data_IF_855466606972
#
_entry.id   IF_855466606972
#
_cell.length_a   1.000
_cell.length_b   1.000
_cell.length_c   1.000
_cell.angle_alpha   90.00
_cell.angle_beta   90.00
_cell.angle_gamma   90.00
#
_symmetry.space_group_name_H-M   'P 1'
#
loop_
_entity.id
_entity.type
_entity.pdbx_description
1 polymer ?
#
# COMPACT_ATOMS: atom_id res chain seq x y z
N UNK A 1 -35.17 54.50 6.66
CA UNK A 1 -35.17 55.33 8.04
C UNK A 1 -34.66 54.79 9.35
N UNK A 2 -33.72 55.61 9.98
CA UNK A 2 -33.63 55.41 11.13
C UNK A 2 -31.88 54.66 11.16
N UNK A 3 -30.97 54.99 11.43
CA UNK A 3 -29.99 55.98 12.44
C UNK A 3 -29.16 55.13 12.78
N UNK A 4 -27.65 56.46 12.01
CA UNK A 4 -26.48 55.47 13.00
C UNK A 4 -26.29 56.62 14.64
N UNK A 5 -26.07 55.86 15.44
CA UNK A 5 -25.55 56.79 16.90
C UNK A 5 -23.94 56.55 17.06
N UNK A 6 -22.95 57.40 16.62
CA UNK A 6 -21.98 57.55 17.04
C UNK A 6 -21.32 58.14 18.48
N UNK A 7 -20.79 57.19 19.11
CA UNK A 7 -20.45 58.01 20.55
C UNK A 7 -18.91 58.20 20.45
N UNK A 8 -18.76 59.85 20.49
CA UNK A 8 -17.39 60.38 20.83
C UNK A 8 -17.22 60.20 22.38
N UNK A 9 -16.07 59.18 22.40
CA UNK A 9 -15.55 59.48 23.91
C UNK A 9 -14.52 60.83 23.65
N UNK A 10 -14.44 61.75 24.51
CA UNK A 10 -13.90 62.77 25.26
C UNK A 10 -12.62 62.68 25.78
N UNK A 11 -11.74 63.10 25.12
CA UNK A 11 -9.99 62.68 25.93
C UNK A 11 -10.20 63.43 27.31
N UNK A 12 -9.85 63.58 28.24
CA UNK A 12 -9.32 64.68 29.60
C UNK A 12 -7.63 64.63 29.39
N UNK A 13 -7.19 65.10 29.34
CA UNK A 13 -6.00 65.71 29.37
C UNK A 13 -5.74 65.97 30.24
N UNK A 14 -4.98 65.54 31.29
CA UNK A 14 -4.18 65.92 32.73
C UNK A 14 -2.98 65.35 32.81
N UNK A 15 -1.93 67.07 32.33
CA UNK A 15 -0.38 67.43 32.41
C UNK A 15 -0.04 66.89 33.60
N UNK A 16 0.48 65.92 34.33
CA UNK A 16 1.60 65.94 35.17
C UNK A 16 2.75 65.15 35.05
N UNK A 17 3.68 66.08 34.89
CA UNK A 17 5.23 66.15 35.12
C UNK A 17 5.73 65.17 36.27
N UNK A 18 5.91 63.89 35.89
CA UNK A 18 6.75 63.07 36.92
C UNK A 18 7.81 62.24 36.23
N UNK A 19 9.08 62.49 36.46
CA UNK A 19 10.20 61.68 35.90
C UNK A 19 10.23 60.30 34.68
N UNK A 20 10.81 60.80 33.95
CA UNK A 20 11.24 60.12 32.56
C UNK A 20 12.04 58.32 32.84
N UNK A 21 10.59 57.66 33.17
CA UNK A 21 10.65 56.08 33.09
C UNK A 21 11.12 55.79 31.64
N UNK A 22 11.14 55.39 30.98
CA UNK A 22 11.58 55.03 29.49
C UNK A 22 10.72 53.79 29.74
N UNK A 23 9.67 53.64 29.44
CA UNK A 23 8.70 52.04 29.57
C UNK A 23 9.69 51.64 27.86
N UNK A 24 10.36 50.61 28.70
CA UNK A 24 11.01 49.89 27.57
C UNK A 24 9.72 49.02 26.80
N UNK A 25 9.74 49.38 25.43
CA UNK A 25 8.67 48.46 25.06
C UNK A 25 9.25 46.94 24.91
N UNK A 26 7.95 46.23 25.44
CA UNK A 26 7.99 44.72 25.72
C UNK A 26 7.51 44.45 24.09
N UNK A 27 8.30 44.09 23.95
CA UNK A 27 8.80 43.59 22.11
C UNK A 27 7.13 42.20 22.48
N UNK A 28 5.93 42.22 21.42
CA UNK A 28 4.88 41.36 21.60
C UNK A 28 5.55 40.31 21.66
N UNK A 29 5.13 39.09 21.81
CA UNK A 29 4.88 37.40 22.29
C UNK A 29 4.58 36.86 20.94
N UNK A 30 5.69 36.12 20.37
CA UNK A 30 5.62 35.75 18.89
C UNK A 30 4.85 34.22 18.81
N UNK A 31 4.24 33.85 18.10
CA UNK A 31 3.43 32.60 18.03
C UNK A 31 4.51 31.44 17.45
N UNK A 32 4.66 30.20 18.55
CA UNK A 32 5.81 29.57 17.47
C UNK A 32 4.63 28.83 16.72
N UNK A 33 4.82 28.28 15.31
CA UNK A 33 4.47 27.69 14.15
C UNK A 33 5.45 26.12 14.17
N UNK A 34 4.62 24.74 13.79
CA UNK A 34 4.95 23.96 13.71
C UNK A 34 4.14 23.31 11.96
N UNK A 35 5.54 23.17 11.07
CA UNK A 35 4.54 22.78 9.94
C UNK A 35 5.47 20.76 9.34
N UNK A 36 4.71 20.14 9.51
CA UNK A 36 4.66 18.53 9.36
C UNK A 36 4.49 18.69 7.78
N UNK A 37 5.87 18.22 7.23
CA UNK A 37 6.33 17.78 5.79
C UNK A 37 6.04 16.18 5.61
N UNK A 38 6.15 15.69 6.11
CA UNK A 38 6.04 14.07 6.14
C UNK A 38 4.38 13.64 7.05
N UNK A 39 4.02 12.43 6.40
CA UNK A 39 2.22 12.13 7.01
C UNK A 39 2.79 10.42 6.82
N UNK A 40 3.10 9.77 6.04
CA UNK A 40 3.64 8.78 5.89
C UNK A 40 5.08 8.30 5.01
N UNK A 41 5.53 6.85 5.68
CA UNK A 41 7.18 6.98 5.14
C UNK A 41 6.75 5.54 5.01
N UNK A 42 7.71 4.38 4.22
CA UNK A 42 8.25 2.96 4.16
C UNK A 42 8.90 2.91 4.91
N UNK A 43 9.03 1.23 5.52
CA UNK A 43 9.46 0.41 6.72
C UNK A 43 11.19 0.76 5.79
N UNK A 44 12.21 0.96 7.03
CA UNK A 44 13.27 1.63 6.38
C UNK A 44 13.68 2.73 5.56
N UNK A 45 12.43 3.30 5.70
CA UNK A 45 12.93 4.71 5.54
C UNK A 45 13.52 5.93 6.13
N UNK A 46 14.54 6.77 5.82
CA UNK A 46 14.80 7.75 6.58
C UNK A 46 15.19 9.00 6.06
N UNK A 47 14.80 9.70 6.98
CA UNK A 47 14.64 10.99 6.63
C UNK A 47 15.30 12.35 7.81
N UNK A 48 15.48 12.99 7.41
CA UNK A 48 16.30 13.97 8.29
C UNK A 48 15.21 14.96 8.74
N UNK A 49 15.25 15.07 10.08
CA UNK A 49 14.24 15.63 11.38
C UNK A 49 13.58 17.16 10.27
N UNK A 50 15.04 17.73 10.22
CA UNK A 50 14.86 18.99 9.05
C UNK A 50 13.81 19.36 7.74
N UNK A 51 13.92 17.74 7.92
CA UNK A 51 12.52 17.70 6.39
C UNK A 51 11.69 17.31 7.42
N UNK A 52 11.40 16.59 8.49
CA UNK A 52 10.08 16.27 8.75
C UNK A 52 9.30 17.26 8.85
N UNK A 53 9.83 18.46 9.68
CA UNK A 53 8.75 19.40 10.16
C UNK A 53 9.81 20.88 9.87
N UNK A 54 9.32 21.77 9.79
CA UNK A 54 9.50 23.21 10.11
C UNK A 54 9.21 23.77 10.77
N UNK A 55 9.73 25.03 11.65
CA UNK A 55 9.18 25.92 12.49
C UNK A 55 9.87 27.76 12.13
N UNK A 56 9.20 28.17 12.31
CA UNK A 56 9.49 30.08 12.47
C UNK A 56 10.21 30.32 13.42
N UNK A 57 10.61 29.50 14.70
CA UNK A 57 11.08 29.65 16.07
C UNK A 57 12.80 29.29 15.74
N UNK A 58 13.72 30.09 16.34
CA UNK A 58 15.13 29.68 16.58
C UNK A 58 15.29 29.12 17.52
N UNK A 59 14.58 28.37 18.62
CA UNK A 59 14.53 27.79 19.58
C UNK A 59 15.10 26.60 19.59
N UNK A 60 15.99 26.19 20.83
CA UNK A 60 16.13 25.02 20.74
C UNK A 60 15.29 23.81 20.27
N UNK A 61 15.24 22.46 19.69
CA UNK A 61 14.64 21.75 19.35
C UNK A 61 14.72 20.50 19.71
N UNK A 62 13.77 19.89 20.16
CA UNK A 62 14.39 18.17 20.87
C UNK A 62 13.17 17.20 20.51
N UNK A 63 13.24 16.02 19.97
CA UNK A 63 12.51 15.15 19.58
C UNK A 63 12.13 14.07 20.14
N UNK A 64 11.27 13.58 20.73
CA UNK A 64 10.56 12.48 20.88
C UNK A 64 10.11 11.30 20.07
N UNK A 65 9.73 10.41 20.24
CA UNK A 65 8.99 9.44 19.67
C UNK A 65 8.14 8.13 20.76
N UNK A 66 6.89 7.87 20.52
CA UNK A 66 6.45 6.76 20.18
C UNK A 66 6.16 5.76 19.66
N UNK A 67 5.98 3.95 19.77
CA UNK A 67 5.48 3.40 17.78
C UNK A 67 6.70 2.91 17.18
N UNK A 68 6.65 2.29 16.52
CA UNK A 68 7.07 1.81 15.22
C UNK A 68 8.32 2.86 14.15
N UNK A 69 9.09 3.51 14.96
CA UNK A 69 10.60 4.48 14.37
C UNK A 69 11.61 4.39 15.28
N UNK A 70 12.85 5.07 14.67
CA UNK A 70 13.34 5.06 15.70
C UNK A 70 13.96 6.38 15.34
N UNK A 71 14.86 7.25 16.33
CA UNK A 71 15.37 8.39 15.96
C UNK A 71 16.96 8.63 16.60
N UNK A 72 17.61 9.06 15.77
CA UNK A 72 19.09 9.09 16.07
C UNK A 72 20.33 10.44 15.21
N UNK A 73 20.64 11.17 16.30
CA UNK A 73 20.23 11.34 17.42
C UNK A 73 19.04 12.04 17.50
N UNK A 74 18.41 12.13 18.89
CA UNK A 74 17.58 12.66 19.55
C UNK A 74 17.29 14.22 19.31
N UNK A 75 18.00 15.04 18.86
CA UNK A 75 18.25 16.36 18.72
C UNK A 75 18.36 16.60 17.15
N UNK A 76 17.75 17.80 17.28
CA UNK A 76 18.00 18.60 15.38
C UNK A 76 19.48 19.15 15.38
N UNK A 77 20.37 18.66 14.09
CA UNK A 77 19.45 17.72 12.96
C UNK A 77 19.65 16.05 13.39
N UNK A 78 18.92 15.55 13.12
CA UNK A 78 18.85 14.07 13.38
C UNK A 78 18.04 13.50 12.11
N UNK A 79 18.21 11.64 12.67
CA UNK A 79 17.10 11.72 11.56
C UNK A 79 15.82 10.52 12.18
N UNK A 80 15.13 10.84 11.36
CA UNK A 80 13.90 9.64 11.93
C UNK A 80 13.92 8.53 10.99
N UNK A 81 14.08 7.27 11.36
CA UNK A 81 14.16 5.60 10.95
C UNK A 81 12.67 4.97 10.53
N UNK A 82 11.74 5.44 9.96
CA UNK A 82 10.18 4.30 9.80
C UNK A 82 10.28 2.62 10.00
N UNK A 83 9.91 2.56 11.57
CA UNK A 83 9.92 0.95 11.62
C UNK A 83 9.30 0.06 10.44
N UNK A 84 8.98 -1.34 10.88
CA UNK A 84 7.99 -2.07 10.48
C UNK A 84 6.48 -2.02 10.80
N UNK A 85 6.43 -1.19 12.01
CA UNK A 85 4.76 -1.19 12.17
C UNK A 85 4.20 -0.35 11.91
N UNK A 86 2.80 0.29 11.62
CA UNK A 86 1.67 0.40 11.26
C UNK A 86 2.07 1.99 11.57
N UNK A 87 2.58 2.40 12.71
CA UNK A 87 2.38 4.05 12.77
C UNK A 87 3.41 4.91 13.55
N UNK A 88 4.46 5.62 14.11
CA UNK A 88 5.01 6.05 14.98
C UNK A 88 4.35 7.94 15.09
N UNK A 89 4.46 8.37 16.66
CA UNK A 89 4.02 8.94 16.90
C UNK A 89 5.37 9.98 17.25
N UNK A 90 5.73 11.18 16.54
CA UNK A 90 6.40 12.12 16.81
C UNK A 90 6.05 13.45 17.43
N UNK A 91 6.96 13.42 18.55
CA UNK A 91 6.69 14.92 19.29
C UNK A 91 8.04 15.72 18.99
N UNK A 92 7.59 16.96 18.78
CA UNK A 92 8.75 17.60 18.77
C UNK A 92 8.54 19.50 19.68
N UNK A 93 9.63 19.24 20.65
CA UNK A 93 9.24 20.20 21.76
C UNK A 93 9.99 21.49 21.20
N UNK A 94 10.07 22.82 21.00
CA UNK A 94 10.77 24.27 20.61
C UNK A 94 10.36 25.20 22.20
N UNK A 95 11.97 25.16 22.49
CA UNK A 95 12.34 26.37 23.94
C UNK A 95 11.86 27.19 23.22
N UNK A 96 11.33 28.38 24.55
CA UNK A 96 11.55 29.41 24.42
C UNK A 96 12.20 29.66 23.93
N UNK A 97 12.16 31.23 23.09
CA UNK A 97 14.06 31.73 22.33
C UNK A 97 13.82 32.93 22.09
N UNK A 98 14.28 34.31 22.72
CA UNK A 98 14.07 35.56 22.57
C UNK A 98 12.29 35.74 23.21
N UNK A 99 11.15 36.32 21.72
CA UNK A 99 9.95 36.59 21.85
C UNK A 99 9.19 35.77 21.48
N UNK A 100 9.72 34.95 20.93
CA UNK A 100 9.03 33.64 20.38
C UNK A 100 8.72 32.45 21.93
N UNK A 101 7.68 31.94 21.86
CA UNK A 101 6.63 31.07 22.49
C UNK A 101 7.27 29.88 22.65
N UNK A 102 7.96 28.91 23.58
CA UNK A 102 7.56 27.61 23.86
C UNK A 102 6.90 26.61 22.73
N UNK A 103 6.88 26.09 22.09
CA UNK A 103 5.85 25.12 21.44
C UNK A 103 6.07 23.80 21.55
N UNK A 104 5.32 22.55 21.79
CA UNK A 104 4.85 21.43 21.60
C UNK A 104 3.87 20.54 21.05
N UNK A 105 4.73 19.90 20.23
CA UNK A 105 3.48 19.63 18.75
C UNK A 105 3.73 18.39 18.49
N UNK A 106 3.02 17.31 18.20
CA UNK A 106 2.73 16.05 17.37
C UNK A 106 2.03 15.98 16.56
N UNK A 107 3.10 14.91 15.63
CA UNK A 107 2.40 14.36 14.60
C UNK A 107 2.45 12.47 14.57
N UNK A 108 1.14 11.78 13.87
CA UNK A 108 1.57 10.10 13.98
C UNK A 108 2.09 10.47 12.15
N UNK A 109 2.81 9.44 11.71
CA UNK A 109 3.57 9.47 10.82
C UNK A 109 3.27 7.88 10.58
N UNK A 110 2.43 7.62 9.61
CA UNK A 110 1.46 5.94 8.87
C UNK A 110 2.86 5.09 8.46
N UNK A 111 2.76 4.22 8.55
CA UNK A 111 3.66 2.85 7.22
C UNK A 111 2.68 3.16 6.15
N UNK A 112 3.62 3.54 5.02
CA UNK A 112 2.71 3.78 3.64
C UNK A 112 2.08 2.34 3.55
N UNK A 113 1.00 2.32 3.26
CA UNK A 113 0.07 1.03 2.62
C UNK A 113 0.98 0.41 1.92
N UNK A 114 0.78 -0.90 1.66
CA UNK A 114 1.46 -1.91 0.53
C UNK A 114 1.23 -1.47 -1.07
N UNK A 115 -0.46 -0.59 -1.10
CA UNK A 115 -0.75 -0.35 -2.70
C UNK A 115 0.04 0.56 -3.18
N UNK A 116 0.39 1.78 -2.21
CA UNK A 116 1.43 2.78 -2.46
C UNK A 116 3.12 2.68 -2.40
N UNK A 117 3.91 1.56 -2.21
CA UNK A 117 4.96 0.98 -2.03
C UNK A 117 5.59 1.00 -0.66
N UNK A 118 4.39 0.58 -0.21
CA UNK A 118 5.31 0.18 1.53
C UNK A 118 5.31 -0.88 1.75
N UNK A 119 5.66 -2.01 3.25
CA UNK A 119 5.70 -3.39 3.57
C UNK A 119 4.42 -4.16 3.50
N UNK A 120 4.45 -4.82 2.45
CA UNK A 120 3.43 -5.62 2.30
C UNK A 120 2.88 -6.97 3.80
N UNK A 121 1.65 -7.41 3.87
CA UNK A 121 1.50 -8.49 4.83
C UNK A 121 0.02 -9.16 4.01
N UNK A 122 0.52 -10.71 4.40
CA UNK A 122 -0.59 -10.87 4.05
C UNK A 122 -2.32 -10.53 4.13
N UNK A 123 -3.23 -10.44 3.15
CA UNK A 123 -4.46 -9.53 3.74
C UNK A 123 -4.65 -7.97 2.91
N UNK A 124 -3.23 -7.50 3.05
CA UNK A 124 -3.17 -6.57 2.43
C UNK A 124 -3.43 -6.31 1.24
N UNK A 125 -4.16 -4.96 0.83
CA UNK A 125 -4.58 -4.06 -0.74
C UNK A 125 -2.88 -4.47 -1.61
N UNK A 126 -2.44 -4.93 -2.31
CA UNK A 126 -1.60 -4.72 -3.00
C UNK A 126 -1.44 -3.89 -4.24
N UNK A 127 -0.51 -3.44 -4.68
CA UNK A 127 -0.07 -2.60 -5.73
C UNK A 127 -0.77 -2.93 -7.09
N UNK A 128 -1.13 -3.67 -7.61
CA UNK A 128 -2.31 -3.72 -8.43
C UNK A 128 -3.59 -4.34 -7.99
N UNK A 129 -4.29 -3.29 -6.72
CA UNK A 129 -5.57 -3.80 -6.34
C UNK A 129 -6.21 -4.74 -6.01
N UNK A 130 -5.30 -5.99 -6.00
CA UNK A 130 -5.75 -7.17 -5.59
C UNK A 130 -5.15 -7.65 -3.80
N UNK A 131 -5.15 -8.82 -3.91
CA UNK A 131 -4.83 -8.93 -1.89
C UNK A 131 -3.61 -9.64 -1.82
N UNK A 132 -3.35 -8.98 -1.33
CA UNK A 132 -1.48 -9.80 -0.94
C UNK A 132 -1.68 -11.58 -0.24
N UNK A 133 -1.36 -12.56 -0.92
CA UNK A 133 -1.50 -14.09 -0.17
C UNK A 133 -0.47 -14.66 0.03
N UNK A 134 0.71 -14.66 -0.47
CA UNK A 134 2.01 -14.93 -0.19
C UNK A 134 2.95 -13.79 0.45
N UNK A 135 4.18 -13.91 1.09
CA UNK A 135 5.30 -12.92 1.26
C UNK A 135 6.59 -14.02 1.60
N UNK A 136 7.60 -13.29 0.93
CA UNK A 136 8.92 -14.47 1.20
C UNK A 136 9.90 -13.27 0.77
N UNK A 137 10.34 -12.69 1.78
CA UNK A 137 11.41 -11.76 1.56
C UNK A 137 13.05 -12.40 1.13
N UNK A 138 13.23 -13.71 1.25
CA UNK A 138 14.26 -14.21 0.68
C UNK A 138 14.74 -14.50 -0.87
N UNK A 139 13.24 -13.98 -1.52
CA UNK A 139 13.49 -14.22 -2.96
C UNK A 139 13.72 -13.06 -3.47
N UNK A 140 14.21 -13.38 -4.78
CA UNK A 140 14.44 -11.97 -5.67
C UNK A 140 13.80 -10.71 -5.37
N UNK A 141 14.35 -9.73 -5.31
CA UNK A 141 12.99 -7.91 -5.66
C UNK A 141 12.81 -8.11 -6.62
N UNK A 142 11.32 -8.16 -6.82
CA UNK A 142 10.17 -8.28 -7.88
C UNK A 142 9.17 -9.90 -7.87
N UNK A 143 9.73 -10.22 -6.80
CA UNK A 143 9.19 -12.03 -6.96
C UNK A 143 8.97 -11.97 -5.19
N UNK A 144 8.70 -11.08 -4.66
CA UNK A 144 8.70 -11.46 -2.79
C UNK A 144 7.46 -11.67 -2.40
N UNK A 145 6.59 -11.00 -3.10
CA UNK A 145 5.03 -10.73 -2.53
C UNK A 145 4.63 -11.13 -3.86
N UNK A 146 2.79 -12.12 -3.90
CA UNK A 146 2.40 -12.49 -4.55
C UNK A 146 0.92 -12.09 -4.11
N UNK A 147 0.38 -11.37 -5.20
CA UNK A 147 -1.42 -10.81 -5.00
C UNK A 147 -2.16 -11.38 -6.28
N UNK A 148 -3.43 -11.94 -5.47
CA UNK A 148 -4.14 -12.20 -6.47
C UNK A 148 -5.33 -10.87 -6.68
N UNK A 149 -5.70 -11.09 -8.24
CA UNK A 149 -6.56 -10.16 -8.49
C UNK A 149 -7.95 -10.50 -7.05
N UNK A 150 -8.13 -9.17 -7.34
CA UNK A 150 -9.94 -9.12 -6.97
C UNK A 150 -10.95 -10.25 -7.72
N UNK A 151 -12.15 -10.80 -6.38
CA UNK A 151 -13.00 -11.15 -7.71
C UNK A 151 -13.93 -9.98 -8.12
N UNK A 152 -14.26 -11.01 -9.76
CA UNK A 152 -15.13 -10.44 -10.31
C UNK A 152 -13.98 -9.40 -11.61
N UNK A 153 -12.69 -9.74 -10.92
CA UNK A 153 -11.61 -9.22 -11.90
C UNK A 153 -11.83 -8.95 -13.45
N UNK A 154 -12.75 -9.39 -14.51
CA UNK A 154 -12.68 -9.98 -16.06
C UNK A 154 -12.92 -7.87 -16.57
N UNK A 155 -13.64 -7.24 -15.70
CA UNK A 155 -13.72 -5.66 -16.11
C UNK A 155 -12.54 -4.95 -16.20
N UNK A 156 -11.47 -5.52 -15.35
CA UNK A 156 -10.26 -4.57 -15.42
C UNK A 156 -10.30 -3.77 -13.98
N UNK A 157 -11.76 -3.74 -13.20
CA UNK A 157 -12.02 -3.27 -11.67
C UNK A 157 -12.53 -3.98 -10.50
N UNK A 158 -11.97 -3.83 -9.42
CA UNK A 158 -12.05 -4.48 -7.82
C UNK A 158 -13.06 -3.86 -7.18
N UNK A 159 -14.21 -4.35 -7.54
CA UNK A 159 -15.71 -3.43 -6.65
C UNK A 159 -16.77 -3.06 -8.08
N UNK A 160 -17.13 -4.21 -9.12
CA UNK A 160 -18.17 -3.93 -9.89
C UNK A 160 -19.18 -4.39 -9.07
N UNK A 161 -20.48 -4.84 -10.14
CA UNK A 161 -21.40 -5.56 -9.52
C UNK A 161 -21.47 -6.87 -9.62
N UNK A 162 -20.58 -6.96 -10.68
CA UNK A 162 -20.50 -9.35 -10.39
C UNK A 162 -19.00 -8.99 -9.66
N UNK A 163 -19.13 -10.33 -8.49
CA UNK A 163 -18.02 -10.50 -8.17
C UNK A 163 -17.48 -11.90 -8.29
N UNK A 164 -18.49 -12.32 -9.91
CA UNK A 164 -17.86 -14.09 -9.84
C UNK A 164 -16.77 -13.51 -10.80
N UNK A 165 -15.59 -15.14 -10.58
CA UNK A 165 -14.75 -15.08 -11.30
C UNK A 165 -15.19 -15.76 -12.65
N UNK A 166 -14.71 -15.02 -13.79
CA UNK A 166 -14.63 -15.14 -15.34
C UNK A 166 -14.09 -16.80 -15.28
N UNK A 167 -15.16 -17.85 -16.17
CA UNK A 167 -14.46 -18.85 -16.70
C UNK A 167 -13.90 -19.37 -17.89
N UNK A 168 -13.07 -20.25 -18.19
CA UNK A 168 -12.51 -20.61 -19.50
C UNK A 168 -11.61 -21.96 -19.51
N UNK A 169 -11.77 -22.60 -20.67
CA UNK A 169 -11.10 -23.82 -21.10
C UNK A 169 -9.92 -23.76 -20.83
N UNK A 170 -9.26 -24.24 -20.53
CA UNK A 170 -7.18 -24.23 -20.57
C UNK A 170 -6.72 -24.56 -21.75
N UNK A 171 -7.35 -25.31 -22.54
CA UNK A 171 -7.16 -24.85 -24.12
C UNK A 171 -5.95 -25.99 -24.46
N UNK A 172 -5.76 -25.69 -26.33
CA UNK A 172 -4.93 -26.74 -26.85
C UNK A 172 -4.92 -28.18 -26.35
N UNK A 173 -5.78 -28.92 -26.07
CA UNK A 173 -6.79 -30.39 -25.94
C UNK A 173 -5.56 -31.58 -26.49
N UNK A 174 -4.91 -32.16 -26.33
CA UNK A 174 -4.68 -33.35 -27.45
C UNK A 174 -2.65 -32.64 -27.52
N UNK A 175 -2.21 -31.54 -27.12
CA UNK A 175 -1.26 -30.82 -27.33
C UNK A 175 -0.66 -30.86 -26.77
N UNK A 176 0.98 -31.04 -26.19
CA UNK A 176 1.45 -30.36 -25.05
C UNK A 176 2.33 -29.48 -25.34
N UNK A 177 2.35 -28.40 -24.17
CA UNK A 177 2.57 -27.08 -24.53
C UNK A 177 3.94 -27.36 -23.84
N UNK A 178 5.33 -27.42 -24.46
CA UNK A 178 6.25 -27.24 -23.84
C UNK A 178 6.90 -26.35 -23.20
N UNK A 179 7.17 -26.49 -21.75
CA UNK A 179 7.73 -26.06 -20.44
C UNK A 179 6.37 -25.09 -19.75
N UNK A 180 5.07 -25.58 -19.89
CA UNK A 180 3.91 -25.54 -18.84
C UNK A 180 3.98 -26.28 -17.99
N UNK A 181 4.59 -27.60 -17.42
CA UNK A 181 4.42 -28.61 -16.76
C UNK A 181 4.96 -28.46 -15.95
N UNK A 182 5.21 -27.16 -15.22
CA UNK A 182 6.45 -26.33 -13.44
C UNK A 182 4.87 -26.32 -12.88
N UNK A 183 5.25 -27.09 -11.42
CA UNK A 183 4.35 -26.98 -10.61
C UNK A 183 4.64 -26.04 -9.15
N UNK A 184 6.01 -25.83 -9.37
CA UNK A 184 6.83 -24.65 -7.70
C UNK A 184 5.96 -23.40 -8.00
N UNK A 185 5.96 -22.45 -7.21
CA UNK A 185 5.48 -21.44 -6.81
C UNK A 185 6.85 -20.55 -7.47
N UNK A 186 6.56 -18.94 -8.14
CA UNK A 186 7.30 -18.63 -9.15
C UNK A 186 7.45 -19.36 -10.55
N UNK A 187 6.73 -20.01 -10.78
CA UNK A 187 6.74 -20.83 -12.10
C UNK A 187 5.64 -20.44 -13.06
N UNK A 188 4.08 -19.69 -12.34
CA UNK A 188 2.99 -19.32 -12.92
C UNK A 188 3.17 -18.43 -14.48
N UNK A 189 4.24 -17.32 -14.16
CA UNK A 189 4.05 -16.31 -15.26
C UNK A 189 4.97 -16.95 -15.99
N UNK A 190 5.79 -17.89 -16.29
CA UNK A 190 6.77 -18.66 -17.54
C UNK A 190 5.51 -20.11 -17.99
N UNK A 191 5.04 -20.38 -17.12
CA UNK A 191 3.89 -21.23 -17.57
C UNK A 191 2.53 -20.62 -18.62
N UNK A 192 2.34 -19.71 -17.74
CA UNK A 192 1.28 -18.54 -18.39
C UNK A 192 1.97 -18.04 -19.87
N UNK A 193 3.21 -18.02 -20.31
CA UNK A 193 4.01 -17.55 -21.13
C UNK A 193 4.21 -18.42 -22.34
N UNK A 194 4.34 -19.62 -21.72
CA UNK A 194 4.39 -20.39 -22.91
C UNK A 194 2.78 -21.13 -23.29
N UNK A 195 1.92 -21.17 -22.56
CA UNK A 195 0.98 -21.28 -22.91
C UNK A 195 0.34 -20.32 -24.31
N UNK A 196 0.40 -19.29 -23.94
CA UNK A 196 -0.10 -18.18 -24.50
C UNK A 196 1.22 -17.86 -26.08
N UNK A 197 2.19 -18.78 -26.02
CA UNK A 197 3.35 -18.32 -27.25
C UNK A 197 2.62 -19.69 -27.94
N UNK A 198 2.69 -21.37 -27.14
CA UNK A 198 1.95 -22.79 -27.63
C UNK A 198 0.25 -23.20 -28.32
N UNK A 199 0.07 -22.13 -27.47
CA UNK A 199 -1.45 -22.43 -27.62
C UNK A 199 -2.49 -21.09 -28.26
N UNK A 200 -2.52 -21.26 -29.94
CA UNK A 200 -2.93 -20.06 -30.51
C UNK A 200 -4.60 -19.64 -30.23
N UNK A 201 -5.30 -20.75 -29.01
CA UNK A 201 -6.92 -20.64 -28.74
C UNK A 201 -6.60 -19.60 -28.45
N UNK A 202 -8.03 -18.33 -28.51
CA UNK A 202 -8.69 -17.29 -27.81
C UNK A 202 -9.34 -17.50 -27.08
N UNK A 203 -9.46 -16.70 -25.74
CA UNK A 203 -10.16 -16.95 -24.57
C UNK A 203 -9.48 -17.50 -23.64
N UNK A 204 -8.63 -18.66 -24.08
CA UNK A 204 -8.34 -19.58 -22.58
C UNK A 204 -8.15 -18.64 -21.35
N UNK A 205 -7.58 -20.02 -20.43
CA UNK A 205 -7.27 -19.21 -18.94
C UNK A 205 -5.88 -18.32 -19.10
N UNK A 206 -5.16 -18.14 -19.49
CA UNK A 206 -3.72 -18.27 -19.51
C UNK A 206 -4.03 -16.79 -20.18
N UNK A 207 -4.19 -16.64 -21.45
CA UNK A 207 -4.56 -15.51 -22.23
C UNK A 207 -5.49 -14.61 -21.61
N UNK A 208 -6.61 -14.90 -20.63
CA UNK A 208 -7.35 -13.86 -19.79
C UNK A 208 -6.59 -13.32 -18.89
N UNK A 209 -5.85 -14.27 -18.19
CA UNK A 209 -4.88 -13.73 -16.52
C UNK A 209 -4.30 -13.25 -17.79
N UNK A 210 -3.29 -13.57 -18.36
CA UNK A 210 -2.11 -12.14 -19.51
C UNK A 210 -2.54 -10.91 -19.91
N UNK A 211 -3.64 -10.87 -20.14
CA UNK A 211 -4.31 -9.54 -21.08
C UNK A 211 -5.09 -8.68 -20.05
N UNK A 212 -5.04 -9.13 -18.75
CA UNK A 212 -5.99 -8.76 -17.41
C UNK A 212 -4.96 -7.26 -17.58
N UNK A 213 -5.60 -5.93 -17.47
CA UNK A 213 -4.96 -4.90 -16.55
C UNK A 213 -5.82 -4.23 -15.67
N UNK A 214 -5.36 -4.44 -14.53
CA UNK A 214 -6.18 -4.11 -13.16
C UNK A 214 -4.99 -3.00 -12.31
N UNK A 215 -5.31 -2.31 -11.73
CA UNK A 215 -4.96 -1.04 -10.83
C UNK A 215 -3.62 -0.77 -11.48
N UNK A 216 -3.56 -0.65 -13.16
CA UNK A 216 -2.68 0.20 -13.69
C UNK A 216 -0.89 -0.88 -14.44
N UNK A 217 -1.68 -2.59 -13.96
CA UNK A 217 -0.68 -3.70 -14.03
C UNK A 217 -1.19 -4.34 -15.15
N UNK A 218 -0.13 -4.66 -15.61
CA UNK A 218 -0.50 -5.42 -17.28
C UNK A 218 0.57 -6.95 -17.07
N UNK A 219 1.26 -7.16 -15.56
CA UNK A 219 1.87 -8.31 -15.10
C UNK A 219 1.43 -9.33 -14.94
N UNK A 220 -0.02 -9.53 -14.78
CA UNK A 220 -0.67 -10.64 -14.50
C UNK A 220 -0.88 -12.00 -15.10
N UNK A 221 -0.78 -13.11 -14.84
CA UNK A 221 -0.96 -14.70 -15.07
C UNK A 221 -1.23 -14.99 -14.50
N UNK A 222 -1.77 -16.18 -15.13
CA UNK A 222 -2.73 -17.91 -14.40
C UNK A 222 -1.35 -18.43 -13.07
N UNK A 223 -1.63 -18.57 -12.12
CA UNK A 223 -1.17 -19.15 -10.89
C UNK A 223 -0.78 -20.77 -11.42
N UNK A 224 0.56 -21.38 -10.99
CA UNK A 224 1.33 -22.58 -11.21
C UNK A 224 0.60 -23.42 -9.88
N UNK A 225 0.51 -24.40 -10.37
CA UNK A 225 -0.31 -25.49 -8.71
C UNK A 225 -0.18 -24.78 -7.59
N UNK A 226 1.27 -24.93 -7.33
CA UNK A 226 1.22 -24.45 -5.87
C UNK A 226 1.20 -23.25 -5.51
N UNK A 227 1.28 -22.07 -6.98
CA UNK A 227 0.82 -20.62 -6.35
C UNK A 227 -0.76 -20.81 -5.95
N UNK A 228 -1.39 -21.80 -6.92
CA UNK A 228 -2.74 -22.18 -6.51
C UNK A 228 -3.53 -22.28 -5.31
N UNK A 229 -2.97 -23.56 -5.08
CA UNK A 229 -2.74 -23.90 -3.35
C UNK A 229 -2.25 -22.77 -2.55
N UNK A 230 -1.69 -22.27 -2.67
CA UNK A 230 -1.33 -21.28 -1.53
C UNK A 230 -2.49 -20.15 -1.95
N UNK A 231 -3.32 -19.60 -2.57
CA UNK A 231 -4.44 -18.92 -2.69
C UNK A 231 -5.17 -19.50 -2.21
N UNK A 232 -5.70 -21.58 -2.13
CA UNK A 232 -6.59 -21.86 -1.80
C UNK A 232 -6.03 -21.57 -0.02
N UNK A 233 -4.92 -21.88 0.41
CA UNK A 233 -5.13 -21.95 2.42
C UNK A 233 -5.08 -20.07 2.39
N UNK A 234 -4.99 -19.37 1.60
CA UNK A 234 -5.52 -17.91 2.19
C UNK A 234 -6.50 -17.20 1.60
N UNK A 235 -7.67 -17.98 1.08
CA UNK A 235 -8.91 -17.93 0.50
C UNK A 235 -9.53 -16.71 1.37
N UNK A 236 -9.78 -17.14 2.15
CA UNK A 236 -10.28 -16.22 3.48
C UNK A 236 -9.99 -15.04 3.68
N UNK A 237 -8.38 -14.81 3.71
CA UNK A 237 -7.90 -13.63 3.69
C UNK A 237 -8.47 -12.51 2.18
N UNK A 238 -8.25 -13.72 0.71
CA UNK A 238 -8.52 -13.35 -0.03
C UNK A 238 -9.55 -12.59 -0.65
N UNK A 239 -10.67 -13.94 -0.61
CA UNK A 239 -11.86 -13.70 -0.39
C UNK A 239 -12.41 -13.99 -1.66
N UNK A 240 -14.04 -13.78 -2.17
CA UNK A 240 -14.60 -14.03 -3.59
C UNK A 240 -14.50 -14.99 -4.21
N UNK A 241 -13.92 -16.64 -3.40
CA UNK A 241 -13.60 -17.44 -4.57
C UNK A 241 -15.54 -18.09 -4.68
N UNK A 242 -15.83 -18.07 -6.01
CA UNK A 242 -16.98 -19.22 -5.93
C UNK A 242 -16.25 -20.56 -5.93
N UNK A 243 -17.26 -21.37 -5.20
CA UNK A 243 -16.73 -23.06 -4.78
C UNK A 243 -16.70 -23.83 -6.15
N UNK A 244 -16.34 -25.05 -6.00
CA UNK A 244 -15.50 -25.79 -7.49
C UNK A 244 -14.48 -25.14 -8.07
N UNK A 245 -13.91 -25.64 -9.02
CA UNK A 245 -12.29 -26.00 -9.49
C UNK A 245 -12.12 -24.48 -10.18
N UNK A 246 -10.79 -24.11 -10.13
CA UNK A 246 -10.11 -23.36 -10.66
C UNK A 246 -8.75 -24.07 -11.49
N UNK A 247 -8.60 -23.50 -12.37
CA UNK A 247 -7.18 -23.76 -13.40
C UNK A 247 -6.22 -23.11 -12.92
N UNK A 248 -5.01 -23.89 -13.20
CA UNK A 248 -3.57 -23.75 -12.79
C UNK A 248 -3.36 -23.61 -14.52
N UNK A 249 -1.65 -23.04 -14.13
CA UNK A 249 -0.99 -22.87 -15.17
C UNK A 249 -0.38 -24.37 -15.94
N UNK A 250 -0.37 -24.82 -14.47
CA UNK A 250 1.02 -26.44 -15.04
C UNK A 250 0.00 -27.14 -15.44
N UNK A 251 0.17 -27.72 -16.75
CA UNK A 251 0.03 -28.83 -18.15
C UNK A 251 0.38 -30.14 -17.04
N UNK A 252 -0.65 -31.32 -16.72
CA UNK A 252 -0.28 -32.27 -16.52
C UNK A 252 0.36 -33.07 -17.53
N UNK A 253 -0.58 -33.17 -18.77
CA UNK A 253 -0.14 -33.78 -20.02
C UNK A 253 -0.67 -33.10 -21.05
N UNK A 254 -0.44 -33.99 -22.09
CA UNK A 254 -1.89 -32.95 -23.30
C UNK A 254 -2.80 -32.83 -23.56
N UNK A 255 -3.68 -33.95 -22.98
CA UNK A 255 -4.74 -33.85 -22.61
C UNK A 255 -5.69 -33.33 -20.87
N UNK A 256 -4.55 -32.88 -20.62
CA UNK A 256 -5.10 -32.66 -18.70
C UNK A 256 -4.01 -31.55 -18.47
N UNK A 257 -4.90 -30.32 -17.58
CA UNK A 257 -4.14 -29.52 -16.45
C UNK A 257 -4.42 -29.51 -15.33
N UNK A 258 -3.60 -29.01 -14.16
CA UNK A 258 -4.12 -29.07 -12.94
C UNK A 258 -4.83 -28.37 -12.52
N UNK A 259 -6.07 -28.47 -11.64
CA UNK A 259 -6.96 -27.52 -10.89
C UNK A 259 -6.84 -27.54 -9.57
N UNK A 260 -7.28 -26.79 -8.68
CA UNK A 260 -7.72 -26.61 -7.24
C UNK A 260 -9.02 -26.85 -7.14
N UNK A 261 -9.68 -27.84 -5.89
CA UNK A 261 -10.81 -27.18 -5.73
C UNK A 261 -11.11 -27.03 -4.38
N UNK A 262 -11.59 -25.38 -4.43
CA UNK A 262 -11.83 -24.22 -3.71
C UNK A 262 -13.03 -25.02 -2.25
N UNK A 263 -13.84 -25.47 -2.45
CA UNK A 263 -14.69 -26.67 -1.85
C UNK A 263 -14.05 -27.42 -0.52
N UNK A 264 -13.14 -28.14 -1.50
CA UNK A 264 -12.57 -29.39 0.03
C UNK A 264 -11.23 -29.34 -0.34
N UNK A 265 -10.03 -28.29 -0.65
CA UNK A 265 -8.63 -28.23 -1.34
C UNK A 265 -8.37 -29.04 -1.71
N UNK A 266 -8.71 -29.75 -1.89
CA UNK A 266 -7.81 -31.24 -3.43
C UNK A 266 -7.17 -30.42 -4.67
N UNK A 267 -6.39 -30.92 -5.21
CA UNK A 267 -5.76 -30.66 -6.40
C UNK A 267 -5.62 -31.92 -7.10
N UNK A 268 -6.19 -32.02 -8.20
CA UNK A 268 -6.35 -32.88 -9.27
C UNK A 268 -6.01 -32.33 -10.87
N UNK A 269 -5.85 -33.06 -11.96
CA UNK A 269 -5.89 -32.86 -12.99
C UNK A 269 -7.37 -33.19 -13.98
N UNK A 270 -7.84 -32.44 -15.06
CA UNK A 270 -9.01 -32.53 -15.90
C UNK A 270 -8.71 -32.03 -17.09
N UNK A 271 -9.70 -32.54 -18.12
CA UNK A 271 -9.47 -32.41 -19.53
C UNK A 271 -9.48 -30.43 -19.97
N UNK A 272 -8.68 -30.37 -20.46
CA UNK A 272 -7.99 -29.37 -20.95
C UNK A 272 -9.14 -28.19 -21.68
N UNK A 273 -10.24 -28.84 -21.96
CA UNK A 273 -11.30 -28.65 -22.88
C UNK A 273 -12.67 -28.16 -21.93
N UNK A 274 -12.53 -28.62 -20.68
CA UNK A 274 -13.52 -28.36 -19.69
C UNK A 274 -13.11 -27.19 -19.31
N UNK A 275 -14.40 -26.25 -18.79
CA UNK A 275 -14.29 -24.85 -18.52
C UNK A 275 -14.55 -24.68 -17.10
N UNK A 276 -13.42 -24.07 -16.11
CA UNK A 276 -13.26 -23.98 -14.91
C UNK A 276 -12.92 -22.00 -14.69
N UNK A 277 -13.17 -21.81 -13.39
CA UNK A 277 -12.92 -20.82 -12.68
C UNK A 277 -11.78 -20.13 -13.30
N UNK A 278 -11.23 -18.67 -13.35
CA UNK A 278 -10.03 -18.33 -13.47
C UNK A 278 -9.58 -17.10 -12.48
N UNK A 279 -8.65 -17.14 -11.89
CA UNK A 279 -8.34 -16.25 -10.67
C UNK A 279 -6.69 -15.94 -11.13
N UNK A 280 -6.52 -14.58 -11.86
CA UNK A 280 -4.95 -14.57 -11.86
C UNK A 280 -4.28 -13.86 -10.89
N UNK A 281 -3.01 -14.10 -10.81
CA UNK A 281 -1.89 -13.42 -9.32
C UNK A 281 -1.07 -12.62 -10.31
N UNK A 282 -0.28 -11.77 -9.49
CA UNK A 282 1.35 -11.50 -10.21
C UNK A 282 1.95 -11.49 -9.13
N UNK A 283 3.23 -11.10 -9.44
CA UNK A 283 4.25 -11.55 -8.53
C UNK A 283 5.28 -9.87 -8.25
N UNK A 284 5.30 -9.78 -7.46
CA UNK A 284 6.72 -8.11 -7.38
C UNK A 284 7.18 -7.97 -5.68
#
# INVERSE_FOLDING_TARGET
>A
MRSRLSFLAGVLVVAGLLGGVTAGSVAAAISTTVTWNVSSLTAGQVKSLSNVATTNSPGVKTWSKTGSCTLTPSSNPGTLTMGTGRSCTLTLNIAKSGNYLAKTSTKIITQKPCANGGVCAVGDRGPGGGIIFYKNLTRAVGSQYFEAACAGWSDGTCGGSDLTDPTAVWGCFGTLIAGANRTAKGAGEQNTDNIVTGCPTLGIAARRAKNLVLGGKSDWFLPSKNELNQMYIRRTAIGGFSGGFYWSSSESVDDYAWYQNFDYGSQDYDYKYLTTYVRPMRAF
#
